data_IF_469955760769
#
_entry.id   IF_469955760769
#
_cell.length_a   1.000
_cell.length_b   1.000
_cell.length_c   1.000
_cell.angle_alpha   90.00
_cell.angle_beta   90.00
_cell.angle_gamma   90.00
#
_symmetry.space_group_name_H-M   'P 1'
#
loop_
_entity.id
_entity.type
_entity.pdbx_description
1 polymer ?
#
# COMPACT_ATOMS: atom_id res chain seq x y z
N UNK A 1 15.38 -1.79 -14.13
CA UNK A 1 16.02 -1.03 -13.83
C UNK A 1 15.81 -1.12 -12.09
N UNK A 2 15.91 -0.39 -11.66
CA UNK A 2 15.90 -0.80 -10.39
C UNK A 2 14.95 0.07 -9.70
N UNK A 3 14.39 -0.25 -8.39
CA UNK A 3 12.78 0.53 -7.64
C UNK A 3 13.49 1.94 -7.68
N UNK A 4 12.19 2.86 -8.05
CA UNK A 4 12.52 4.14 -7.92
C UNK A 4 12.71 4.49 -6.47
N UNK A 5 12.95 5.61 -6.36
CA UNK A 5 13.11 6.06 -4.72
C UNK A 5 11.84 6.51 -4.23
N UNK A 6 10.88 7.07 -4.91
CA UNK A 6 9.40 6.59 -4.49
C UNK A 6 8.93 5.79 -3.76
N UNK A 7 9.20 4.66 -4.70
CA UNK A 7 9.05 3.12 -4.00
C UNK A 7 9.54 2.83 -2.71
N UNK A 8 10.75 3.41 -2.46
CA UNK A 8 11.63 2.78 -1.40
C UNK A 8 10.95 3.99 -0.34
N UNK A 9 10.82 4.79 -0.67
CA UNK A 9 10.44 6.08 0.43
C UNK A 9 8.65 5.31 0.83
N UNK A 10 8.06 5.35 -0.06
CA UNK A 10 6.62 4.60 0.33
C UNK A 10 6.55 3.29 1.07
N UNK A 11 7.48 2.89 1.07
CA UNK A 11 7.53 1.13 1.82
C UNK A 11 8.15 1.72 3.26
N UNK A 12 8.89 2.45 3.15
CA UNK A 12 9.58 2.71 4.41
C UNK A 12 8.34 3.84 5.71
N UNK A 13 7.49 4.62 4.58
CA UNK A 13 6.25 5.10 5.82
C UNK A 13 5.09 3.78 5.86
N UNK A 14 4.94 3.13 4.79
CA UNK A 14 4.47 2.01 5.30
C UNK A 14 4.56 1.42 6.60
N UNK A 15 5.84 0.83 6.49
CA UNK A 15 6.56 -0.03 7.62
C UNK A 15 6.51 0.82 8.93
N UNK A 16 6.84 1.68 8.56
CA UNK A 16 6.85 2.95 10.42
C UNK A 16 5.56 2.89 10.65
N UNK A 17 4.22 3.20 9.57
CA UNK A 17 2.82 3.18 9.93
C UNK A 17 2.36 1.75 10.88
N UNK A 18 2.97 1.04 10.02
CA UNK A 18 2.37 -0.35 10.65
C UNK A 18 3.11 -1.21 11.84
N UNK A 19 4.35 -0.53 12.28
CA UNK A 19 5.35 -0.64 12.88
C UNK A 19 6.12 -2.27 12.63
N UNK A 20 6.27 -1.98 11.30
CA UNK A 20 7.17 -2.90 10.44
C UNK A 20 6.95 -4.28 10.32
N UNK A 21 4.96 -4.33 10.24
CA UNK A 21 4.83 -5.45 9.80
C UNK A 21 4.27 -5.01 7.91
N UNK A 22 4.84 -6.26 7.74
CA UNK A 22 4.73 -6.59 5.83
C UNK A 22 3.36 -6.76 5.53
N UNK A 23 1.93 -7.21 6.15
CA UNK A 23 0.74 -6.88 5.56
C UNK A 23 -0.08 -6.23 6.35
N UNK A 24 -0.46 -5.94 5.34
CA UNK A 24 -1.82 -4.55 6.00
C UNK A 24 -3.12 -5.30 5.91
N UNK A 25 -4.22 -5.06 6.53
CA UNK A 25 -5.67 -5.16 5.96
C UNK A 25 -6.14 -4.34 5.45
N UNK A 26 -7.21 -4.24 5.25
CA UNK A 26 -7.85 -3.31 4.34
C UNK A 26 -8.34 -1.73 5.15
N UNK A 27 -9.04 -2.28 6.51
CA UNK A 27 -8.89 -1.12 7.60
C UNK A 27 -7.36 -0.14 7.50
N UNK A 28 -6.22 -0.74 7.85
CA UNK A 28 -5.13 -0.21 8.28
C UNK A 28 -4.53 0.57 6.01
N UNK A 29 -5.09 0.06 5.53
CA UNK A 29 -4.90 0.54 3.85
C UNK A 29 -5.39 2.04 3.97
N UNK A 30 -7.02 1.91 4.21
CA UNK A 30 -7.58 2.91 4.73
C UNK A 30 -7.51 4.08 5.29
N UNK A 31 -6.38 3.83 6.32
CA UNK A 31 -5.77 4.73 7.66
C UNK A 31 -4.85 5.38 6.93
N UNK A 32 -3.65 4.31 6.36
CA UNK A 32 -2.52 5.27 6.11
C UNK A 32 -3.06 5.94 4.66
N UNK A 33 -3.65 5.53 3.58
CA UNK A 33 -4.19 6.56 2.32
C UNK A 33 -4.97 7.23 2.56
N UNK A 34 -6.27 7.50 3.76
CA UNK A 34 -7.04 8.33 4.10
C UNK A 34 -8.62 7.78 3.07
N UNK A 35 -8.46 7.12 3.01
CA UNK A 35 -9.15 6.40 2.04
C UNK A 35 -10.30 5.37 2.81
N UNK A 36 -11.56 6.30 3.08
CA UNK A 36 -12.47 5.48 3.65
C UNK A 36 -13.52 4.60 3.14
N UNK A 37 -13.48 4.29 2.01
CA UNK A 37 -14.42 3.48 1.30
C UNK A 37 -13.97 2.17 1.03
N UNK A 38 -14.36 1.02 2.25
CA UNK A 38 -13.32 -0.04 1.51
C UNK A 38 -13.34 -0.97 0.42
N UNK A 39 -14.60 -0.33 -0.67
CA UNK A 39 -15.10 -1.09 -1.37
C UNK A 39 -14.22 -0.22 -2.81
N UNK A 40 -13.63 0.82 -2.28
CA UNK A 40 -13.11 1.60 -3.32
C UNK A 40 -11.64 0.76 -2.68
N UNK A 41 -10.98 0.79 -2.05
CA UNK A 41 -10.09 0.56 -1.05
C UNK A 41 -9.37 -1.02 -1.92
N UNK A 42 -10.77 -1.71 -2.09
CA UNK A 42 -10.07 -3.47 -2.69
C UNK A 42 -10.09 -3.11 -3.96
N UNK A 43 -10.96 -1.92 -4.69
CA UNK A 43 -10.59 -2.12 -5.92
C UNK A 43 -9.52 -1.23 -6.37
N UNK A 44 -8.90 -0.82 -5.61
CA UNK A 44 -7.61 0.04 -6.38
C UNK A 44 -5.92 -0.62 -5.60
N UNK A 45 -6.37 -1.24 -5.14
CA UNK A 45 -5.38 -2.35 -4.62
C UNK A 45 -5.51 -3.68 -4.53
N UNK A 46 -4.84 -4.13 -4.87
CA UNK A 46 -4.87 -5.97 -5.18
C UNK A 46 -4.56 -6.60 -3.46
N UNK A 47 -5.65 -7.02 -3.38
CA UNK A 47 -5.78 -7.71 -1.99
C UNK A 47 -5.91 -9.31 -1.66
N UNK A 48 -5.31 -9.63 -1.07
CA UNK A 48 -5.47 -11.72 -0.61
C UNK A 48 -5.80 -11.72 0.46
N UNK A 49 -6.82 -12.63 0.17
CA UNK A 49 -7.40 -12.87 1.68
C UNK A 49 -7.56 -11.88 2.71
N UNK A 50 -8.21 -10.82 2.09
CA UNK A 50 -8.26 -9.47 2.85
C UNK A 50 -7.22 -8.86 2.99
N UNK A 51 -6.04 -9.18 2.66
CA UNK A 51 -4.40 -8.22 2.89
C UNK A 51 -3.73 -8.04 1.77
N UNK A 52 -2.83 -7.09 2.07
CA UNK A 52 -2.04 -6.38 1.11
C UNK A 52 -0.40 -6.37 1.91
N UNK A 53 0.20 -6.84 0.88
CA UNK A 53 1.96 -6.89 1.61
C UNK A 53 2.40 -4.89 1.17
N UNK A 54 3.26 -5.15 2.39
CA UNK A 54 3.42 -3.48 2.64
C UNK A 54 4.33 -3.40 0.66
N UNK A 55 5.04 -4.45 0.49
CA UNK A 55 5.66 -4.14 -0.71
C UNK A 55 4.89 -3.46 -2.13
N UNK A 56 3.85 -4.88 -2.39
CA UNK A 56 2.90 -4.94 -2.90
C UNK A 56 2.20 -2.97 -2.84
N UNK A 57 1.63 -2.74 -1.58
CA UNK A 57 1.25 -1.33 -1.83
C UNK A 57 2.00 -0.24 -2.07
N UNK A 58 3.35 -0.29 -1.57
CA UNK A 58 4.07 0.64 -1.94
C UNK A 58 3.97 1.14 -3.40
N UNK A 59 4.44 -0.66 -4.15
CA UNK A 59 4.27 -0.62 -5.57
C UNK A 59 2.98 -0.02 -6.35
N UNK A 60 1.79 -0.15 -5.64
CA UNK A 60 0.69 0.47 -6.38
C UNK A 60 0.71 1.51 -6.21
N UNK A 61 1.05 3.17 -4.98
CA UNK A 61 1.36 4.04 -4.53
C UNK A 61 2.27 4.20 -5.91
N UNK A 62 3.17 4.01 -5.75
CA UNK A 62 4.35 5.05 -6.94
C UNK A 62 4.31 4.64 -8.50
N UNK A 63 3.46 3.31 -8.39
CA UNK A 63 3.68 3.29 -9.83
C UNK A 63 2.26 3.08 -10.68
N UNK A 64 1.03 3.46 -10.15
CA UNK A 64 -0.13 3.76 -10.26
C UNK A 64 -0.16 5.58 -11.52
N UNK A 65 0.99 5.88 -11.30
CA UNK A 65 1.32 6.83 -11.90
C UNK A 65 1.61 6.38 -13.25
N UNK A 66 1.36 5.68 -14.05
CA UNK A 66 1.62 5.68 -14.80
C UNK A 66 1.17 5.65 -15.46
N UNK A 67 0.74 5.21 -15.46
CA UNK A 67 0.21 4.53 -15.86
C UNK A 67 -0.36 4.88 -16.56
#
# INVERSE_FOLDING_TARGET
MSESFAYRENLEQILQFTGGKNLLNVSEVGRFTGLVDQRTIKRRYPFVDGRISAATLARCMCGGSKQ
#
